data_IF_926990122392
#
_entry.id   IF_926990122392
#
_cell.length_a   1.000
_cell.length_b   1.000
_cell.length_c   1.000
_cell.angle_alpha   90.00
_cell.angle_beta   90.00
_cell.angle_gamma   90.00
#
_symmetry.space_group_name_H-M   'P 1'
#
loop_
_entity.id
_entity.type
_entity.pdbx_description
1 polymer ?
#
# COMPACT_ATOMS: atom_id res chain seq x y z
N UNK A 1 20.02 -8.61 14.40
CA UNK A 1 18.43 -8.45 15.01
C UNK A 1 17.77 -7.20 15.54
N UNK A 2 18.09 -6.56 16.76
CA UNK A 2 17.80 -5.03 16.58
C UNK A 2 17.47 -4.43 15.92
N UNK A 3 18.69 -4.11 14.64
CA UNK A 3 18.28 -3.21 13.38
C UNK A 3 17.41 -3.68 12.91
N UNK A 4 17.22 -5.16 12.38
CA UNK A 4 15.99 -5.32 11.82
C UNK A 4 14.92 -5.37 12.60
N UNK A 5 14.39 -5.16 13.82
CA UNK A 5 13.14 -4.83 14.31
C UNK A 5 13.02 -3.18 13.89
N UNK A 6 13.98 -2.89 14.15
CA UNK A 6 14.09 -1.18 14.09
C UNK A 6 13.50 -0.58 12.53
N UNK A 7 14.13 -1.74 11.79
CA UNK A 7 13.76 -1.02 9.97
C UNK A 7 12.77 -1.24 9.90
N UNK A 8 11.70 -2.57 10.33
CA UNK A 8 10.55 -2.85 9.74
C UNK A 8 9.42 -2.08 11.04
N UNK A 9 10.11 -1.78 11.85
CA UNK A 9 8.87 -0.80 13.08
C UNK A 9 8.93 0.82 12.03
N UNK A 10 10.19 1.32 11.14
CA UNK A 10 9.95 2.21 10.74
C UNK A 10 8.69 2.12 9.37
N UNK A 11 9.34 1.36 8.48
CA UNK A 11 8.52 1.08 7.10
C UNK A 11 7.17 0.63 7.59
N UNK A 12 6.55 -0.12 8.77
CA UNK A 12 5.39 -0.66 8.99
C UNK A 12 4.40 1.05 9.33
N UNK A 13 5.35 1.85 10.29
CA UNK A 13 4.77 3.42 10.32
C UNK A 13 4.61 3.68 9.51
N UNK A 14 5.92 3.94 8.06
CA UNK A 14 5.47 4.66 7.37
C UNK A 14 4.08 4.32 6.31
N UNK A 15 4.03 2.96 6.22
CA UNK A 15 3.56 2.61 5.35
C UNK A 15 1.64 2.66 6.40
N UNK A 16 1.53 2.77 6.93
CA UNK A 16 0.64 3.01 7.63
C UNK A 16 0.12 4.38 7.62
N UNK A 17 1.23 5.41 7.79
CA UNK A 17 0.90 6.72 7.45
C UNK A 17 0.67 7.19 5.84
N UNK A 18 0.94 6.53 4.95
CA UNK A 18 0.80 6.11 3.67
C UNK A 18 -0.48 6.23 3.59
N UNK A 19 -1.21 5.04 4.08
CA UNK A 19 -1.77 4.18 3.86
C UNK A 19 -3.74 4.77 4.13
N UNK A 20 -3.61 5.39 5.33
CA UNK A 20 -4.18 6.44 6.20
C UNK A 20 -4.35 7.55 5.00
N UNK A 21 -3.50 8.41 4.53
CA UNK A 21 -3.65 9.54 3.53
C UNK A 21 -4.18 8.78 2.73
N UNK A 22 -3.81 8.00 1.98
CA UNK A 22 -3.94 7.40 0.41
C UNK A 22 -5.87 7.46 0.81
N UNK A 23 -5.86 6.41 1.79
CA UNK A 23 -7.65 6.15 2.41
C UNK A 23 -8.21 7.57 2.95
N UNK A 24 -7.72 8.15 2.88
CA UNK A 24 -8.37 9.84 3.26
C UNK A 24 -8.84 10.83 1.82
N UNK A 25 -7.84 10.49 1.41
CA UNK A 25 -7.67 10.70 -0.32
C UNK A 25 -8.64 10.11 -1.04
N UNK A 26 -8.71 9.30 -1.05
CA UNK A 26 -9.55 7.84 -2.15
C UNK A 26 -11.23 7.90 -1.51
N UNK A 27 -11.34 8.20 -0.84
CA UNK A 27 -12.67 8.44 -0.09
C UNK A 27 -13.14 9.89 -0.24
N UNK A 28 -12.70 10.99 -0.11
CA UNK A 28 -12.88 12.34 0.09
C UNK A 28 -12.75 13.58 -1.36
N UNK A 29 -11.62 13.03 -2.18
CA UNK A 29 -11.08 13.41 -3.21
C UNK A 29 -11.05 12.30 -4.19
N UNK A 30 -11.64 11.72 -4.42
CA UNK A 30 -11.25 10.49 -5.47
C UNK A 30 -10.81 11.00 -6.82
N UNK A 31 -11.57 12.36 -7.14
CA UNK A 31 -10.68 13.13 -8.51
C UNK A 31 -9.71 13.20 -8.80
N UNK A 32 -8.40 13.23 -7.22
CA UNK A 32 -6.87 14.23 -7.46
C UNK A 32 -6.23 12.23 -7.36
N UNK A 33 -7.08 11.26 -7.63
CA UNK A 33 -6.21 9.80 -8.05
C UNK A 33 -5.95 9.75 -9.23
N UNK A 34 -5.15 10.39 -10.07
CA UNK A 34 -5.12 10.77 -11.17
C UNK A 34 -4.94 9.30 -12.04
N UNK A 35 -3.72 8.31 -11.35
CA UNK A 35 -3.71 7.17 -12.23
C UNK A 35 -4.75 6.22 -12.14
N UNK A 36 -5.82 6.37 -11.36
CA UNK A 36 -6.98 6.07 -11.09
C UNK A 36 -7.92 5.88 -12.45
N UNK A 37 -8.06 7.08 -12.23
CA UNK A 37 -9.34 8.17 -13.05
C UNK A 37 -8.42 8.05 -15.35
N UNK A 38 -7.25 7.95 -15.07
CA UNK A 38 -6.83 7.65 -16.09
C UNK A 38 -6.82 6.41 -16.77
N UNK A 39 -7.22 5.24 -15.96
CA UNK A 39 -7.34 3.88 -16.10
C UNK A 39 -8.36 3.49 -16.59
N UNK A 40 -9.51 4.34 -16.55
CA UNK A 40 -11.43 4.13 -16.36
C UNK A 40 -11.95 3.21 -15.08
N UNK A 41 -10.95 3.58 -14.11
CA UNK A 41 -11.19 2.81 -12.50
C UNK A 41 -12.68 3.64 -12.15
N UNK A 42 -13.59 2.98 -12.30
CA UNK A 42 -15.09 4.26 -11.59
C UNK A 42 -14.61 4.33 -10.59
N UNK A 43 -15.31 5.15 -9.93
CA UNK A 43 -15.36 6.14 -8.70
C UNK A 43 -15.64 4.87 -7.40
N UNK A 44 -16.49 4.31 -7.43
CA UNK A 44 -16.55 3.16 -6.57
C UNK A 44 -15.16 2.07 -6.45
N UNK A 45 -14.80 1.51 -7.56
CA UNK A 45 -13.21 1.28 -7.30
C UNK A 45 -12.22 1.70 -6.39
N UNK A 46 -11.88 3.01 -7.12
CA UNK A 46 -11.23 3.98 -6.52
C UNK A 46 -11.76 4.06 -5.01
N UNK A 47 -12.70 4.09 -4.65
CA UNK A 47 -13.07 4.10 -3.40
C UNK A 47 -12.68 2.61 -2.14
N UNK A 48 -12.90 1.17 -3.14
CA UNK A 48 -12.84 0.52 -2.81
C UNK A 48 -11.32 0.02 -2.66
N UNK A 49 -10.32 0.45 -3.37
CA UNK A 49 -9.43 0.41 -3.38
C UNK A 49 -8.43 1.26 -2.32
N UNK A 50 -9.03 2.11 -2.38
CA UNK A 50 -8.45 3.42 -0.52
C UNK A 50 -9.02 2.55 0.69
N UNK A 51 -9.93 1.87 0.66
CA UNK A 51 -10.44 1.28 1.93
C UNK A 51 -9.24 -0.02 2.11
N UNK A 52 -9.42 -0.69 0.97
CA UNK A 52 -8.23 -2.18 0.89
C UNK A 52 -6.70 -1.35 1.41
N UNK A 53 -6.00 -0.14 0.94
CA UNK A 53 -5.09 -0.21 1.44
C UNK A 53 -5.35 0.40 2.65
N UNK A 54 -5.92 1.18 2.69
CA UNK A 54 -5.85 1.62 4.52
C UNK A 54 -6.22 0.51 5.30
N UNK A 55 -7.08 -0.46 4.75
CA UNK A 55 -7.65 -1.75 6.13
C UNK A 55 -6.16 -2.43 6.21
N UNK A 56 -5.05 -2.65 5.11
CA UNK A 56 -3.99 -2.97 5.35
C UNK A 56 -3.12 -2.27 5.91
N UNK A 57 -2.73 -1.12 5.89
CA UNK A 57 -1.78 -0.65 6.90
C UNK A 57 -2.68 -0.56 8.52
N UNK A 58 -3.61 -0.63 8.96
CA UNK A 58 -4.50 -0.80 9.93
C UNK A 58 -3.24 -2.08 10.33
N UNK A 59 -3.99 -3.31 9.78
CA UNK A 59 -3.90 -4.56 9.97
C UNK A 59 -2.68 -5.20 10.23
N UNK A 60 -1.30 -4.02 9.61
CA UNK A 60 0.31 -4.39 9.78
C UNK A 60 0.27 -3.93 11.30
N UNK A 61 -0.43 -3.44 12.11
CA UNK A 61 0.00 -3.04 13.63
C UNK A 61 -0.04 -4.18 14.49
N UNK A 62 -1.12 -5.76 13.94
CA UNK A 62 -1.26 -6.50 14.75
C UNK A 62 -0.54 -8.16 14.01
N UNK A 63 0.13 -8.65 15.47
CA UNK A 63 0.65 -9.98 14.30
C UNK A 63 -0.24 -10.60 14.16
N UNK A 64 -1.53 -11.25 14.51
CA UNK A 64 -2.21 -11.95 14.22
C UNK A 64 -2.87 -11.69 13.03
N UNK A 65 -2.67 -10.35 12.09
CA UNK A 65 -2.82 -10.25 10.91
C UNK A 65 -2.09 -9.84 10.18
N UNK A 66 -0.72 -9.62 10.61
CA UNK A 66 -0.05 -9.19 9.78
C UNK A 66 0.86 -9.43 8.59
N UNK A 67 0.62 -11.03 8.40
CA UNK A 67 0.69 -11.72 7.20
C UNK A 67 -0.03 -11.32 6.04
N UNK A 68 -1.40 -11.19 6.37
CA UNK A 68 -2.14 -10.83 5.69
C UNK A 68 -2.25 -9.52 5.70
N UNK A 69 -1.51 -8.38 5.85
CA UNK A 69 -1.66 -6.86 5.65
C UNK A 69 -0.39 -6.66 4.36
N UNK A 70 0.86 -7.76 4.94
CA UNK A 70 1.26 -7.41 4.00
C UNK A 70 0.73 -8.03 2.51
N UNK A 71 0.01 -9.00 2.56
CA UNK A 71 -0.04 -9.62 1.10
C UNK A 71 -0.96 -8.96 0.77
N UNK A 72 -2.55 -8.05 1.42
CA UNK A 72 -2.83 -7.01 1.13
C UNK A 72 -1.96 -5.88 0.09
N UNK A 73 -1.48 -5.48 1.05
CA UNK A 73 -0.54 -4.49 0.61
C UNK A 73 0.56 -4.76 -0.89
N UNK A 74 1.01 -5.80 -0.97
CA UNK A 74 1.57 -5.96 -2.20
C UNK A 74 0.42 -6.38 -3.32
N UNK A 75 -1.18 -7.30 -3.29
CA UNK A 75 -1.78 -6.95 -3.81
C UNK A 75 -2.09 -5.72 -4.89
N UNK A 76 -2.48 -4.54 -3.47
CA UNK A 76 -2.54 -3.17 -4.05
C UNK A 76 -1.63 -2.60 -5.24
N UNK A 77 -0.67 -3.04 -4.54
CA UNK A 77 0.49 -2.07 -5.53
C UNK A 77 0.76 -2.50 -6.37
N UNK A 78 0.63 -4.22 -6.88
CA UNK A 78 0.25 -4.66 -8.16
C UNK A 78 -0.43 -4.56 -8.79
N UNK A 79 -1.79 -4.21 -8.17
CA UNK A 79 -2.73 -3.81 -9.22
C UNK A 79 -2.25 -2.13 -9.90
N UNK A 80 -1.87 -1.08 -8.97
CA UNK A 80 -1.36 0.36 -8.91
C UNK A 80 -0.75 0.23 -9.83
N UNK A 81 0.55 -0.93 -10.31
CA UNK A 81 1.76 -0.99 -10.93
C UNK A 81 0.98 -1.28 -12.49
N UNK A 82 0.26 -2.10 -12.38
CA UNK A 82 -0.92 -2.18 -13.42
C UNK A 82 -1.60 -1.34 -14.28
N UNK A 83 -1.65 -0.41 -13.52
CA UNK A 83 -2.60 0.69 -13.83
C UNK A 83 -1.65 1.70 -14.57
N UNK A 84 -1.37 1.85 -14.07
CA UNK A 84 0.64 2.97 -14.24
C UNK A 84 1.06 2.12 -15.70
N UNK A 85 0.62 1.22 -16.01
CA UNK A 85 1.51 0.59 -17.33
C UNK A 85 0.07 0.45 -18.81
N UNK A 86 -0.58 0.47 -18.04
CA UNK A 86 -2.15 0.81 -18.50
C UNK A 86 -2.63 2.09 -19.79
N UNK A 87 -1.92 2.83 -18.33
CA UNK A 87 -2.10 4.21 -19.09
C UNK A 87 -0.51 5.17 -19.77
N UNK A 88 0.54 3.94 -19.56
CA UNK A 88 1.24 4.01 -20.23
C UNK A 88 2.51 5.39 -19.21
N UNK A 89 2.31 5.47 -17.90
CA UNK A 89 3.35 6.20 -17.01
C UNK A 89 3.86 5.46 -16.60
N UNK A 90 5.22 4.98 -17.21
CA UNK A 90 6.07 3.98 -16.60
C UNK A 90 6.95 4.60 -15.70
N UNK A 91 7.07 5.91 -15.54
CA UNK A 91 7.52 6.53 -14.25
C UNK A 91 6.96 6.15 -13.34
N UNK A 92 5.61 6.52 -13.32
CA UNK A 92 4.87 6.10 -12.30
C UNK A 92 4.62 4.95 -11.46
N UNK A 93 5.06 3.92 -12.31
CA UNK A 93 5.12 2.14 -12.28
C UNK A 93 6.20 2.30 -11.72
N UNK A 94 7.22 2.67 -12.17
CA UNK A 94 8.50 2.31 -11.66
C UNK A 94 8.59 3.14 -9.93
N UNK A 95 8.07 4.13 -10.00
CA UNK A 95 8.33 4.67 -8.66
C UNK A 95 7.13 3.70 -8.05
N UNK A 96 6.04 3.16 -8.33
CA UNK A 96 5.27 2.32 -7.21
C UNK A 96 5.61 0.94 -7.18
N UNK A 97 6.89 0.06 -7.81
CA UNK A 97 7.50 -0.73 -7.97
C UNK A 97 8.44 -0.53 -6.76
N UNK A 98 9.14 0.70 -6.75
CA UNK A 98 9.58 0.88 -4.97
C UNK A 98 9.10 1.09 -4.12
N UNK A 99 8.14 1.11 -4.40
CA UNK A 99 6.99 1.19 -2.67
C UNK A 99 6.75 0.06 -2.74
N UNK A 100 6.41 -1.27 -3.33
CA UNK A 100 6.28 -2.62 -3.72
C UNK A 100 6.95 -3.26 -2.68
N UNK A 101 8.58 -2.65 -3.00
CA UNK A 101 10.22 -3.87 -1.83
C UNK A 101 9.69 -3.63 -0.80
N UNK A 102 8.57 -2.26 -0.36
CA UNK A 102 8.28 -2.37 1.85
C UNK A 102 7.65 -3.59 2.03
N UNK A 103 6.51 -3.73 1.69
CA UNK A 103 5.61 -4.76 1.84
C UNK A 103 6.26 -6.55 1.65
N UNK A 104 7.06 -6.40 0.29
CA UNK A 104 8.15 -7.88 0.57
C UNK A 104 9.50 -7.85 1.37
N UNK A 105 9.80 -6.93 1.76
CA UNK A 105 11.07 -6.82 2.57
C UNK A 105 10.41 -7.45 4.47
N UNK A 106 9.06 -6.73 4.39
CA UNK A 106 8.11 -6.82 5.45
C UNK A 106 8.17 -8.59 6.04
N UNK A 107 7.53 -9.03 4.64
CA UNK A 107 7.08 -10.01 4.64
C UNK A 107 8.34 -11.47 4.77
N UNK A 108 9.50 -10.92 4.17
CA UNK A 108 10.98 -11.57 4.39
C UNK A 108 10.92 -11.62 5.80
N UNK A 109 11.67 -10.36 6.31
CA UNK A 109 11.94 -10.10 7.76
C UNK A 109 10.75 -10.68 8.86
N UNK A 110 9.36 -10.89 8.52
CA UNK A 110 8.64 -11.23 9.60
C UNK A 110 8.57 -10.61 10.83
N UNK A 111 8.61 -9.21 10.99
CA UNK A 111 8.89 -8.45 12.32
C UNK A 111 8.05 -7.62 12.67
N UNK A 112 6.40 -8.01 13.31
CA UNK A 112 5.38 -7.14 13.77
C UNK A 112 5.57 -6.12 14.52
N UNK A 113 5.16 -4.70 15.05
CA UNK A 113 5.55 -3.97 16.08
C UNK A 113 5.45 -4.95 17.25
N UNK A 114 4.34 -5.41 17.27
CA UNK A 114 3.87 -5.46 18.61
C UNK A 114 3.79 -7.02 18.42
N UNK A 115 4.78 -7.90 18.80
CA UNK A 115 5.09 -9.13 19.34
C UNK A 115 4.94 -9.81 20.23
#
# INVERSE_FOLDING_TARGET
MTIMKIISAVLILCSLIASLYYLFVGLVKPETMIVYNKANIPLLGIQSLAIILGTGGILLLFPQTFELAVILLMLHSLFTIGCFVYIKDFRGGFIEFLFLQIPIFLFWAGYPIFN
#
